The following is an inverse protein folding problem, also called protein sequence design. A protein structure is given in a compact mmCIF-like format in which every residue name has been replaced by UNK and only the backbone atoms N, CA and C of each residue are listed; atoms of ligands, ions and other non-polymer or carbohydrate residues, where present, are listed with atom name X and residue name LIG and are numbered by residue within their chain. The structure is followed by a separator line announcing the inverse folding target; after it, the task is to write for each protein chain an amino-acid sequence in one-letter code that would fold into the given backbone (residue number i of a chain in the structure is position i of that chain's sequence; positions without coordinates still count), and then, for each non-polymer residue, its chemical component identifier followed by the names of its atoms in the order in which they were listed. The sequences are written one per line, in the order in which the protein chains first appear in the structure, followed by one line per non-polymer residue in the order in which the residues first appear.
data_IF_546082767282
#
_entry.id   IF_546082767282
#
_cell.length_a   1.000
_cell.length_b   1.000
_cell.length_c   1.000
_cell.angle_alpha   90.00
_cell.angle_beta   90.00
_cell.angle_gamma   90.00
#
_symmetry.space_group_name_H-M   'P 1'
#
loop_
_entity.id
_entity.type
_entity.pdbx_description
1 polymer ?
#
# COMPACT_ATOMS: atom_id res chain seq x y z
N UNK A 1 26.92 16.03 8.45
CA UNK A 1 26.75 15.43 7.88
C UNK A 1 26.19 14.16 9.03
N UNK A 2 25.29 13.07 8.30
CA UNK A 2 25.30 11.89 9.07
C UNK A 2 26.86 10.96 8.58
N UNK A 3 26.73 10.06 9.84
CA UNK A 3 27.80 8.81 9.78
C UNK A 3 27.24 7.54 8.34
N UNK A 4 25.61 7.90 8.00
CA UNK A 4 24.96 6.65 7.13
C UNK A 4 23.64 7.93 7.20
N UNK A 5 23.44 7.52 6.10
CA UNK A 5 21.78 7.62 5.22
C UNK A 5 20.49 6.89 5.74
N UNK A 6 20.84 5.65 6.54
CA UNK A 6 20.33 4.69 7.24
C UNK A 6 20.06 5.30 8.27
N UNK A 7 18.51 5.14 8.65
CA UNK A 7 17.65 4.94 9.86
C UNK A 7 17.89 4.12 10.96
N UNK A 8 18.54 3.06 10.82
CA UNK A 8 19.01 1.89 11.98
C UNK A 8 20.48 1.99 12.29
N UNK A 9 21.49 2.84 10.97
CA UNK A 9 22.67 3.31 11.18
C UNK A 9 23.50 4.89 11.34
N UNK A 10 22.76 5.62 11.25
CA UNK A 10 22.25 7.08 11.26
C UNK A 10 22.54 7.10 12.87
N UNK A 11 23.80 7.24 13.66
CA UNK A 11 24.39 7.45 14.97
C UNK A 11 25.11 8.76 15.60
N UNK A 12 25.82 9.10 14.72
CA UNK A 12 26.80 10.34 14.69
C UNK A 12 26.67 11.31 13.47
N UNK A 13 26.43 12.93 14.02
CA UNK A 13 26.35 13.88 12.63
C UNK A 13 28.17 14.59 13.08
N UNK A 14 28.92 14.38 11.78
CA UNK A 14 29.72 15.55 11.62
C UNK A 14 29.99 16.39 11.23
N UNK A 15 30.14 17.97 11.56
CA UNK A 15 30.33 19.09 11.13
C UNK A 15 31.81 19.77 10.71
N UNK A 16 32.44 19.96 9.57
CA UNK A 16 32.83 20.55 9.53
C UNK A 16 33.68 22.21 9.49
N UNK A 17 34.35 22.43 10.26
CA UNK A 17 34.48 23.81 11.01
C UNK A 17 35.69 24.89 10.12
N UNK A 18 35.21 26.08 9.69
CA UNK A 18 35.85 26.65 9.22
C UNK A 18 36.58 27.90 10.34
N UNK A 19 37.35 28.89 9.83
CA UNK A 19 38.22 30.18 10.94
C UNK A 19 36.62 31.10 11.39
N UNK A 20 36.03 30.84 10.65
CA UNK A 20 34.80 32.15 10.34
C UNK A 20 33.34 31.14 11.31
N UNK A 21 33.82 30.54 11.42
CA UNK A 21 32.60 29.67 12.35
C UNK A 21 32.74 30.00 13.68
N UNK A 22 33.42 30.30 14.50
CA UNK A 22 34.63 30.64 15.59
C UNK A 22 34.32 32.56 15.89
N UNK A 23 33.59 33.15 16.56
CA UNK A 23 33.46 33.95 17.20
C UNK A 23 34.05 34.70 18.65
N UNK A 24 35.32 35.08 18.30
CA UNK A 24 36.42 36.07 19.36
C UNK A 24 35.37 36.62 20.13
N UNK A 25 34.75 36.16 21.41
CA UNK A 25 34.20 36.94 22.58
C UNK A 25 34.88 37.92 23.34
N UNK A 26 35.40 37.58 24.21
CA UNK A 26 36.48 38.57 25.17
C UNK A 26 37.90 37.52 25.05
N UNK A 27 38.19 36.41 24.38
CA UNK A 27 39.46 35.79 23.45
C UNK A 27 39.65 36.19 22.51
N UNK A 28 41.09 36.42 22.46
CA UNK A 28 41.86 36.28 20.75
C UNK A 28 41.90 34.98 20.30
N UNK A 29 41.25 34.41 19.14
CA UNK A 29 41.05 33.55 18.51
C UNK A 29 42.61 32.87 18.03
N UNK A 30 43.68 33.93 17.60
CA UNK A 30 44.79 33.53 17.64
C UNK A 30 46.09 32.73 18.67
N UNK A 31 44.96 32.78 19.85
CA UNK A 31 45.80 31.95 20.99
C UNK A 31 45.44 30.49 20.78
N UNK A 32 44.60 30.07 19.93
CA UNK A 32 43.99 28.88 19.91
C UNK A 32 43.75 28.42 18.61
N UNK A 33 44.18 26.84 18.61
CA UNK A 33 43.96 25.68 17.53
C UNK A 33 42.62 25.75 17.34
N UNK A 34 42.17 26.28 15.97
CA UNK A 34 40.64 26.16 15.72
C UNK A 34 40.38 24.64 15.56
N UNK A 35 39.46 23.68 16.33
CA UNK A 35 39.60 22.55 15.81
C UNK A 35 38.59 22.45 14.06
N UNK A 36 38.99 21.82 13.47
CA UNK A 36 38.64 21.90 12.04
C UNK A 36 37.13 21.08 11.78
N UNK A 37 37.22 20.29 12.60
CA UNK A 37 35.73 19.19 12.54
C UNK A 37 35.14 18.92 14.24
N UNK A 38 33.98 19.15 14.39
CA UNK A 38 33.48 18.56 15.42
C UNK A 38 32.48 17.00 15.20
N UNK A 39 31.83 16.51 16.52
CA UNK A 39 31.01 15.32 16.33
C UNK A 39 30.33 15.20 17.21
N UNK A 40 29.11 14.50 17.33
CA UNK A 40 28.47 13.75 18.06
C UNK A 40 29.18 12.80 18.67
N UNK A 41 28.19 12.70 19.98
CA UNK A 41 28.78 11.06 20.29
C UNK A 41 27.80 10.25 19.98
N UNK A 42 28.10 8.94 20.14
CA UNK A 42 27.27 7.72 19.28
C UNK A 42 25.74 8.18 19.90
N UNK A 43 24.85 7.85 19.05
CA UNK A 43 23.40 8.08 19.25
C UNK A 43 23.34 9.87 19.77
N UNK A 44 24.10 10.25 19.05
CA UNK A 44 23.19 11.67 19.15
C UNK A 44 22.77 12.68 18.25
N UNK A 45 22.86 11.75 17.31
CA UNK A 45 21.86 11.71 15.97
C UNK A 45 21.25 10.54 15.80
N UNK A 46 19.88 10.98 15.04
CA UNK A 46 19.16 9.73 14.52
C UNK A 46 18.15 10.23 13.33
N UNK A 47 17.72 9.64 12.45
CA UNK A 47 16.97 9.68 11.38
C UNK A 47 15.82 9.19 11.64
N UNK A 48 14.88 10.03 11.49
CA UNK A 48 13.12 9.17 11.51
C UNK A 48 13.26 8.69 10.13
N UNK A 49 12.49 7.54 10.43
CA UNK A 49 11.80 6.79 8.86
C UNK A 49 10.06 7.54 8.26
N UNK A 50 10.62 7.59 7.02
CA UNK A 50 9.97 8.10 5.98
C UNK A 50 8.66 7.37 5.74
N UNK A 51 7.35 7.97 5.23
CA UNK A 51 6.15 6.90 4.98
C UNK A 51 6.37 6.34 3.87
N UNK A 52 6.17 5.45 3.60
CA UNK A 52 5.89 4.14 2.42
C UNK A 52 4.92 4.49 1.91
N UNK A 53 4.30 5.13 0.59
CA UNK A 53 2.97 4.80 -0.04
C UNK A 53 2.39 4.34 -0.56
N UNK A 54 1.65 3.28 -0.03
CA UNK A 54 0.77 2.10 -1.34
C UNK A 54 -0.56 2.58 -1.73
N UNK A 55 -0.81 2.00 -3.24
CA UNK A 55 -2.05 2.68 -3.55
C UNK A 55 -2.14 1.03 -4.43
N UNK A 56 -3.93 0.70 -4.67
CA UNK A 56 -4.86 -0.69 -4.99
C UNK A 56 -4.92 -0.37 -6.47
N UNK A 57 -4.87 -0.72 -7.40
CA UNK A 57 -5.53 -0.87 -8.60
C UNK A 57 -7.19 -1.11 -8.71
N UNK A 58 -7.81 -1.19 -9.73
CA UNK A 58 -9.33 -1.57 -9.61
C UNK A 58 -9.58 -2.84 -9.60
N UNK A 59 -10.53 -3.05 -8.47
CA UNK A 59 -10.91 -4.80 -8.80
C UNK A 59 -12.48 -4.78 -9.18
N UNK A 60 -12.44 -6.24 -10.15
CA UNK A 60 -13.75 -6.09 -9.93
C UNK A 60 -13.64 -8.18 -10.28
N UNK A 61 -15.12 -8.39 -10.14
CA UNK A 61 -15.51 -9.96 -10.05
C UNK A 61 -17.08 -9.49 -10.44
N UNK A 62 -17.46 -11.06 -11.41
CA UNK A 62 -18.33 -11.45 -10.92
C UNK A 62 -19.60 -11.91 -9.81
N UNK A 63 -20.33 -11.48 -9.71
CA UNK A 63 -21.37 -12.11 -8.68
C UNK A 63 -21.13 -13.29 -7.93
N UNK A 64 -20.55 -13.67 -6.91
CA UNK A 64 -20.24 -14.92 -6.29
C UNK A 64 -20.98 -15.26 -4.86
N UNK A 65 -21.90 -14.19 -4.39
CA UNK A 65 -22.07 -14.42 -3.38
C UNK A 65 -21.36 -14.07 -1.99
N UNK A 66 -20.02 -13.72 -2.23
CA UNK A 66 -19.00 -13.74 -0.73
C UNK A 66 -18.49 -11.86 -1.10
N UNK A 67 -17.84 -11.32 -0.07
CA UNK A 67 -17.20 -10.27 -0.50
C UNK A 67 -15.54 -10.58 -0.85
N UNK A 68 -15.11 -11.92 -0.60
CA UNK A 68 -13.90 -11.64 -1.08
C UNK A 68 -12.91 -11.55 -2.32
N UNK A 69 -11.91 -10.44 -2.41
CA UNK A 69 -11.39 -10.00 -3.46
C UNK A 69 -10.64 -11.20 -3.81
N UNK A 70 -9.42 -11.65 -5.02
CA UNK A 70 -8.92 -11.89 -5.38
C UNK A 70 -7.72 -10.56 -6.23
N UNK A 71 -6.92 -10.51 -5.41
CA UNK A 71 -6.05 -9.69 -6.09
C UNK A 71 -5.07 -10.04 -7.22
N UNK A 72 -4.61 -9.86 -8.13
CA UNK A 72 -3.44 -9.91 -8.95
C UNK A 72 -2.63 -9.32 -8.89
N UNK A 73 -1.64 -10.52 -8.95
CA UNK A 73 0.20 -9.90 -8.92
C UNK A 73 0.43 -8.60 -9.83
N UNK A 74 0.93 -7.68 -8.36
CA UNK A 74 0.94 -5.99 -8.93
C UNK A 74 -0.26 -4.99 -8.60
N UNK A 75 -1.17 -5.67 -8.23
CA UNK A 75 -2.37 -4.85 -8.07
C UNK A 75 -1.85 -3.84 -6.73
N UNK A 76 -0.82 -3.93 -6.18
CA UNK A 76 -0.48 -3.05 -5.14
C UNK A 76 1.31 -2.69 -5.74
N UNK A 77 1.00 -1.13 -6.11
CA UNK A 77 2.29 -0.53 -6.14
C UNK A 77 2.59 -0.28 -4.58
N UNK A 78 4.08 0.29 -4.47
CA UNK A 78 4.89 1.27 -3.29
C UNK A 78 5.80 2.12 -3.64
N UNK A 79 5.67 3.35 -3.43
CA UNK A 79 6.41 3.96 -3.74
C UNK A 79 7.02 5.00 -1.87
N UNK A 80 8.37 4.94 -1.83
CA UNK A 80 8.92 5.72 -1.15
C UNK A 80 9.56 7.34 -1.45
N UNK A 81 10.62 7.96 -0.84
CA UNK A 81 10.96 9.31 -1.12
C UNK A 81 11.64 9.56 -2.42
N UNK A 82 11.60 10.59 -3.26
CA UNK A 82 12.56 10.67 -4.49
C UNK A 82 13.83 11.18 -4.00
N UNK A 83 14.45 10.37 -4.49
CA UNK A 83 16.43 10.32 -4.46
C UNK A 83 17.01 10.43 -6.04
N UNK A 84 17.87 11.57 -5.87
CA UNK A 84 18.16 11.99 -7.40
C UNK A 84 16.87 12.42 -8.46
N UNK A 85 15.84 13.01 -8.29
CA UNK A 85 14.76 12.49 -9.03
C UNK A 85 14.24 11.54 -9.77
N UNK A 86 14.33 10.31 -8.97
CA UNK A 86 14.17 8.97 -8.88
C UNK A 86 13.56 8.78 -7.82
N UNK A 87 12.08 8.37 -7.90
CA UNK A 87 11.30 7.75 -6.32
C UNK A 87 11.39 6.33 -6.09
N UNK A 88 11.98 6.11 -5.11
CA UNK A 88 11.86 4.87 -4.87
C UNK A 88 10.70 3.68 -4.81
N UNK A 89 11.08 2.60 -5.29
CA UNK A 89 9.97 1.74 -4.96
C UNK A 89 10.39 0.21 -4.33
N UNK A 90 8.57 -0.50 -4.03
CA UNK A 90 8.84 -1.34 -3.37
C UNK A 90 7.52 -1.93 -4.00
N UNK A 91 7.24 -3.70 -3.70
CA UNK A 91 6.40 -4.42 -4.52
C UNK A 91 5.59 -5.09 -3.04
N UNK A 92 4.02 -4.55 -3.60
CA UNK A 92 3.37 -5.77 -2.39
C UNK A 92 2.82 -7.04 -2.65
N UNK A 93 3.12 -8.12 -1.96
CA UNK A 93 2.76 -9.26 -2.51
C UNK A 93 1.46 -9.60 -1.89
N UNK A 94 0.49 -9.01 -2.00
CA UNK A 94 -0.96 -9.76 -1.39
C UNK A 94 -1.96 -9.88 -2.36
N UNK A 95 -2.39 -11.07 -2.22
CA UNK A 95 -3.08 -12.11 -2.99
C UNK A 95 -4.44 -12.02 -2.95
N UNK A 96 -5.35 -11.37 -1.54
CA UNK A 96 -6.37 -11.19 -1.23
C UNK A 96 -6.87 -9.53 -0.65
N UNK A 97 -8.13 -9.52 -0.75
CA UNK A 97 -8.83 -8.24 0.39
C UNK A 97 -10.22 -8.88 0.08
N UNK A 98 -10.75 -7.65 0.58
CA UNK A 98 -12.72 -7.74 0.71
C UNK A 98 -13.43 -6.50 0.33
N UNK A 99 -14.24 -6.85 -0.23
CA UNK A 99 -14.83 -5.83 -0.96
C UNK A 99 -15.49 -5.47 0.28
N UNK A 100 -16.38 -4.17 0.49
CA UNK A 100 -17.09 -3.45 1.55
C UNK A 100 -18.81 -3.97 1.55
N UNK A 101 -19.42 -4.68 0.16
CA UNK A 101 -20.28 -5.54 -0.16
C UNK A 101 -20.06 -6.63 -0.75
N UNK A 102 -20.73 -7.46 -0.55
CA UNK A 102 -20.86 -8.68 -1.49
C UNK A 102 -22.23 -8.37 -2.61
N UNK A 103 -23.33 -7.16 -2.39
CA UNK A 103 -24.19 -7.18 -3.18
C UNK A 103 -23.51 -6.09 -4.44
N UNK A 104 -24.31 -6.39 -5.48
CA UNK A 104 -23.53 -5.26 -6.60
C UNK A 104 -23.91 -4.28 -6.77
N UNK A 105 -24.88 -3.59 -6.24
CA UNK A 105 -25.01 -1.83 -6.10
C UNK A 105 -24.14 -1.29 -4.93
N UNK A 106 -23.96 -2.24 -3.93
CA UNK A 106 -23.07 -1.56 -2.56
C UNK A 106 -21.67 -1.97 -2.73
N UNK A 107 -21.48 -2.62 -3.70
CA UNK A 107 -19.69 -2.87 -3.65
C UNK A 107 -19.23 -1.34 -4.25
N UNK A 108 -18.13 -0.83 -3.89
CA UNK A 108 -17.43 -0.01 -4.64
C UNK A 108 -16.50 0.05 -3.97
N UNK A 109 -15.70 -0.32 -2.82
CA UNK A 109 -14.02 -0.58 -2.42
C UNK A 109 -13.86 -2.06 -2.10
N UNK A 110 -12.76 -2.39 -2.40
CA UNK A 110 -12.15 -3.52 -2.18
C UNK A 110 -10.67 -2.94 -1.06
N UNK A 111 -10.52 -3.24 0.29
CA UNK A 111 -9.27 -3.62 1.35
C UNK A 111 -8.94 -4.48 1.49
N UNK A 112 -7.12 -4.61 1.30
CA UNK A 112 -6.91 -5.20 2.27
C UNK A 112 -5.82 -4.87 3.52
N UNK A 113 -5.66 -6.11 4.02
CA UNK A 113 -4.55 -5.67 5.14
C UNK A 113 -3.02 -6.14 4.98
N UNK A 114 -2.38 -5.63 5.34
CA UNK A 114 -1.16 -5.49 4.96
C UNK A 114 0.19 -6.07 6.28
N UNK A 115 1.27 -6.88 5.98
CA UNK A 115 2.25 -6.93 7.08
C UNK A 115 3.13 -6.65 6.29
N UNK A 116 4.42 -7.07 7.23
CA UNK A 116 6.11 -6.50 6.71
C UNK A 116 5.94 -7.53 5.61
N UNK A 117 5.91 -8.58 5.61
CA UNK A 117 6.30 -10.11 4.99
C UNK A 117 5.44 -9.59 3.76
N UNK A 118 4.21 -9.12 3.68
CA UNK A 118 4.25 -8.65 2.36
C UNK A 118 4.92 -7.62 1.15
N UNK A 119 5.25 -6.85 1.85
CA UNK A 119 6.66 -6.21 1.35
C UNK A 119 8.02 -6.56 1.08
N UNK A 120 8.07 -6.73 -1.21
CA UNK A 120 9.57 -6.96 -1.58
C UNK A 120 10.16 -5.46 -1.45
N UNK A 121 11.02 -5.23 -1.22
CA UNK A 121 12.27 -4.26 -1.63
C UNK A 121 12.53 -4.51 -3.19
N UNK A 122 11.78 -2.92 -3.47
CA UNK A 122 12.07 -2.57 -4.90
C UNK A 122 14.08 -1.93 -5.30
N UNK A 123 13.66 -0.51 -5.17
CA UNK A 123 14.65 0.05 -4.70
C UNK A 123 15.07 1.06 -3.73
N UNK A 124 14.10 0.67 -2.89
CA UNK A 124 13.68 1.02 -1.44
C UNK A 124 14.21 0.05 -0.42
N UNK A 125 15.01 0.71 0.48
CA UNK A 125 15.63 0.02 1.57
C UNK A 125 14.34 0.11 2.75
N UNK A 126 13.37 -0.67 2.74
CA UNK A 126 12.43 -1.02 3.76
C UNK A 126 12.88 -0.48 4.92
N UNK A 127 13.93 -0.97 6.11
CA UNK A 127 13.94 -0.39 7.05
C UNK A 127 13.97 0.89 7.53
N UNK A 128 13.89 1.45 6.19
CA UNK A 128 13.99 3.43 6.12
C UNK A 128 12.53 4.51 6.44
N UNK A 129 11.68 3.20 6.05
CA UNK A 129 10.17 3.15 5.85
C UNK A 129 9.21 2.52 7.20
N UNK A 130 8.09 3.35 7.36
CA UNK A 130 7.01 2.96 8.09
C UNK A 130 6.46 2.37 6.72
N UNK A 131 5.99 1.03 7.49
CA UNK A 131 4.95 0.04 6.11
C UNK A 131 3.52 0.25 6.44
N UNK A 132 3.02 0.49 5.65
CA UNK A 132 1.24 0.37 5.82
C UNK A 132 0.49 -0.79 6.27
N UNK A 133 -0.31 -0.27 6.94
CA UNK A 133 -0.70 -1.59 7.24
C UNK A 133 -2.15 -1.82 6.68
N UNK A 134 -2.58 -1.15 5.90
CA UNK A 134 -3.76 -1.46 5.35
C UNK A 134 -4.23 -0.82 3.76
N UNK A 135 -4.00 -1.11 2.53
CA UNK A 135 -4.69 -0.42 1.62
C UNK A 135 -6.14 -0.33 0.89
N UNK A 136 -6.26 0.53 0.56
CA UNK A 136 -8.26 0.46 -0.35
C UNK A 136 -7.72 1.04 -1.60
N UNK A 137 -8.66 0.38 -2.20
CA UNK A 137 -9.40 0.98 -3.69
C UNK A 137 -9.52 2.53 -3.45
N UNK A 138 -9.73 3.24 -4.43
CA UNK A 138 -10.17 4.75 -4.40
C UNK A 138 -11.57 4.36 -4.32
N UNK A 139 -12.76 4.84 -3.84
CA UNK A 139 -14.57 4.98 -3.67
C UNK A 139 -14.56 4.49 -5.08
N UNK A 140 -15.37 3.39 -5.65
CA UNK A 140 -15.98 2.97 -6.97
C UNK A 140 -15.15 2.14 -7.50
N UNK A 141 -13.48 2.07 -7.08
CA UNK A 141 -12.13 0.88 -7.82
C UNK A 141 -12.70 -0.82 -7.19
N UNK A 142 -13.47 -0.87 -6.24
CA UNK A 142 -14.05 -2.20 -6.33
C UNK A 142 -15.56 -2.66 -6.69
N UNK A 143 -15.24 -3.30 -8.46
CA UNK A 143 -16.95 -3.60 -8.66
C UNK A 143 -17.39 -5.00 -8.67
N UNK A 144 -18.45 -5.25 -8.70
CA UNK A 144 -19.29 -6.65 -8.98
C UNK A 144 -20.26 -6.33 -10.17
N UNK A 145 -19.61 -7.29 -11.24
CA UNK A 145 -20.83 -7.67 -12.00
C UNK A 145 -22.03 -8.43 -11.52
N UNK A 146 -22.93 -8.47 -12.25
CA UNK A 146 -24.13 -9.06 -12.09
C UNK A 146 -23.60 -10.66 -12.68
N UNK A 147 -24.29 -11.75 -11.94
CA UNK A 147 -24.24 -13.17 -12.34
C UNK A 147 -25.58 -13.47 -12.98
N UNK A 148 -25.25 -14.04 -14.29
CA UNK A 148 -26.47 -14.99 -14.95
C UNK A 148 -27.19 -15.72 -14.36
N UNK A 149 -28.77 -16.09 -14.05
CA UNK A 149 -29.52 -16.60 -13.29
C UNK A 149 -30.20 -16.98 -14.35
N UNK A 150 -29.87 -18.74 -14.54
CA UNK A 150 -30.12 -19.70 -15.28
C UNK A 150 -31.51 -20.25 -15.22
N UNK A 151 -31.97 -20.21 -15.90
CA UNK A 151 -33.75 -20.46 -15.81
C UNK A 151 -34.52 -21.54 -16.82
N UNK A 152 -34.60 -22.34 -16.45
CA UNK A 152 -35.08 -23.96 -17.11
C UNK A 152 -36.49 -24.37 -16.89
N UNK A 153 -37.12 -24.77 -17.74
CA UNK A 153 -38.68 -24.84 -18.31
C UNK A 153 -38.58 -26.68 -18.50
N UNK A 154 -38.80 -27.80 -17.62
CA UNK A 154 -39.04 -28.73 -18.24
C UNK A 154 -40.13 -28.82 -19.29
N UNK A 155 -39.94 -30.17 -20.08
CA UNK A 155 -40.94 -30.71 -21.24
C UNK A 155 -42.14 -30.69 -20.67
N UNK A 156 -43.30 -30.02 -21.24
CA UNK A 156 -44.56 -29.92 -20.72
C UNK A 156 -45.61 -30.95 -21.28
N UNK A 157 -46.20 -31.78 -20.99
CA UNK A 157 -47.16 -33.02 -21.61
C UNK A 157 -48.65 -32.51 -20.96
N UNK A 158 -49.64 -32.75 -22.01
CA UNK A 158 -51.03 -32.60 -21.53
C UNK A 158 -51.66 -33.38 -22.66
N UNK A 159 -52.88 -34.28 -22.16
CA UNK A 159 -53.71 -35.16 -23.04
C UNK A 159 -54.60 -34.12 -23.64
N UNK A 160 -55.11 -34.15 -25.02
CA UNK A 160 -56.03 -33.20 -25.27
C UNK A 160 -57.40 -33.00 -24.60
N UNK A 161 -57.73 -32.15 -24.22
CA UNK A 161 -58.96 -31.44 -23.46
C UNK A 161 -59.19 -30.60 -24.05
N UNK A 162 -59.24 -29.77 -25.67
CA UNK A 162 -59.95 -29.00 -26.37
C UNK A 162 -59.31 -27.62 -25.71
N UNK A 163 -58.28 -27.25 -24.47
CA UNK A 163 -57.88 -25.73 -24.32
C UNK A 163 -56.27 -25.71 -24.51
N UNK A 164 -56.16 -24.56 -24.60
CA UNK A 164 -54.84 -23.94 -24.59
C UNK A 164 -53.94 -24.40 -23.86
N UNK A 165 -54.65 -24.18 -22.40
CA UNK A 165 -53.61 -24.18 -20.87
C UNK A 165 -52.91 -25.40 -20.61
N UNK A 166 -51.42 -25.11 -19.78
CA UNK A 166 -50.73 -25.90 -19.95
C UNK A 166 -50.41 -26.25 -18.51
N UNK A 167 -50.23 -26.88 -17.35
CA UNK A 167 -50.55 -27.03 -16.21
C UNK A 167 -48.72 -27.01 -16.00
N UNK A 168 -48.24 -25.80 -15.45
CA UNK A 168 -46.66 -25.84 -14.89
C UNK A 168 -46.91 -26.35 -13.18
N UNK A 169 -45.95 -26.71 -13.11
CA UNK A 169 -45.62 -27.51 -11.42
C UNK A 169 -44.97 -26.35 -11.29
N UNK A 170 -45.41 -25.79 -9.82
CA UNK A 170 -44.41 -24.79 -9.46
C UNK A 170 -43.20 -25.02 -9.22
N UNK A 171 -42.27 -24.58 -10.15
CA UNK A 171 -40.62 -25.04 -8.98
C UNK A 171 -40.13 -24.65 -8.18
N UNK A 172 -39.53 -25.50 -7.27
CA UNK A 172 -38.77 -24.68 -6.25
C UNK A 172 -37.52 -24.10 -6.46
#
# INVERSE_FOLDING_TARGET
TYNSKNVNAATTVTATLVATDFAAGTADLSNYNLPTTVSTVVGGGTISKANLAVAMSNQNKTYDGTTAAALATGAITATGVTVGGVAETATVNKASGTYNSKNVNAATTVTATLVATDFAAGTADLSNYNLPTTVSTVVGGGTISKANLAVAMSNQNKTYDGTTAAALATGA
#
